data_IF_985914226314
#
_entry.id   IF_985914226314
#
_cell.length_a   1.000
_cell.length_b   1.000
_cell.length_c   1.000
_cell.angle_alpha   90.00
_cell.angle_beta   90.00
_cell.angle_gamma   90.00
#
_symmetry.space_group_name_H-M   'P 1'
#
loop_
_entity.id
_entity.type
_entity.pdbx_description
1 polymer ?
#
# COMPACT_ATOMS: atom_id res chain seq x y z
N UNK A 1 2.49 -19.83 32.30
CA UNK A 1 3.27 -19.05 31.89
C UNK A 1 2.86 -17.66 32.13
N UNK A 2 3.23 -16.62 32.44
CA UNK A 2 2.68 -15.08 32.50
C UNK A 2 2.69 -14.67 31.04
N UNK A 3 1.51 -13.99 30.86
CA UNK A 3 1.46 -13.56 29.26
C UNK A 3 2.43 -12.24 29.24
N UNK A 4 3.22 -12.09 28.25
CA UNK A 4 4.55 -10.98 27.52
C UNK A 4 3.22 -9.98 27.43
N UNK A 5 3.04 -8.66 28.30
CA UNK A 5 2.73 -7.83 28.03
C UNK A 5 3.38 -6.93 26.78
N UNK A 6 2.21 -7.34 25.48
CA UNK A 6 3.08 -6.65 24.46
C UNK A 6 3.22 -4.60 24.38
N UNK A 7 4.48 -4.61 24.90
CA UNK A 7 4.13 -2.74 25.16
C UNK A 7 3.72 -2.37 23.86
N UNK A 8 2.48 -1.69 24.08
CA UNK A 8 1.34 -0.80 22.98
C UNK A 8 2.62 0.56 23.43
N UNK A 9 2.54 0.02 21.89
CA UNK A 9 3.05 1.70 21.06
C UNK A 9 2.53 3.25 22.23
N UNK A 10 3.64 3.68 22.35
CA UNK A 10 2.96 4.79 22.46
C UNK A 10 2.47 5.90 21.61
N UNK A 11 1.46 5.84 20.88
CA UNK A 11 1.09 6.56 19.93
C UNK A 11 1.27 8.13 20.02
N UNK A 12 1.90 8.74 21.27
CA UNK A 12 2.10 10.09 21.06
C UNK A 12 3.16 11.11 20.40
N UNK A 13 4.45 10.17 20.46
CA UNK A 13 5.17 10.01 19.32
C UNK A 13 4.88 9.98 17.28
N UNK A 14 3.96 9.78 17.12
CA UNK A 14 3.68 9.39 15.96
C UNK A 14 3.50 10.69 15.29
N UNK A 15 3.83 11.05 14.13
CA UNK A 15 3.41 12.19 13.66
C UNK A 15 1.86 12.29 12.92
N UNK A 16 1.08 13.40 13.00
CA UNK A 16 -0.25 13.61 12.68
C UNK A 16 -0.47 12.91 11.21
N UNK A 17 -1.07 12.43 10.47
CA UNK A 17 -2.00 11.93 9.39
C UNK A 17 -2.86 13.03 9.25
N UNK A 18 -3.44 13.34 8.37
CA UNK A 18 -4.35 14.01 7.41
C UNK A 18 -5.17 13.57 6.76
N UNK A 19 -6.65 13.21 6.47
CA UNK A 19 -7.26 12.99 5.72
C UNK A 19 -7.18 12.88 4.82
N UNK A 20 -7.43 11.93 3.20
CA UNK A 20 -7.38 12.60 2.12
C UNK A 20 -8.55 12.34 1.54
N UNK A 21 -9.53 13.39 0.97
CA UNK A 21 -10.79 13.64 0.29
C UNK A 21 -10.50 13.28 -1.59
N UNK A 22 -11.47 13.32 -1.93
CA UNK A 22 -11.84 13.15 -3.73
C UNK A 22 -10.73 14.35 -4.45
N UNK A 23 -10.96 15.49 -3.71
CA UNK A 23 -10.03 16.46 -4.25
C UNK A 23 -8.28 16.55 -4.34
N UNK A 24 -8.19 15.64 -3.69
CA UNK A 24 -6.44 15.80 -3.04
C UNK A 24 -5.85 14.39 -4.35
N UNK A 25 -6.93 13.94 -4.50
CA UNK A 25 -6.25 12.38 -5.33
C UNK A 25 -5.40 13.07 -6.57
N UNK A 26 -5.76 13.50 -7.49
CA UNK A 26 -5.68 14.39 -8.81
C UNK A 26 -4.08 14.50 -8.68
N UNK A 27 -3.87 15.13 -7.80
CA UNK A 27 -2.35 15.84 -7.15
C UNK A 27 -1.65 14.77 -7.40
N UNK A 28 -1.89 14.26 -5.84
CA UNK A 28 -1.12 12.56 -5.04
C UNK A 28 -0.95 11.96 -6.53
N UNK A 29 -1.71 11.43 -7.42
CA UNK A 29 -1.80 10.23 -8.09
C UNK A 29 -0.84 11.25 -9.49
N UNK A 30 -0.82 12.48 -9.95
CA UNK A 30 0.25 12.50 -10.70
C UNK A 30 1.52 12.32 -10.20
N UNK A 31 1.83 12.99 -8.88
CA UNK A 31 3.30 12.58 -8.25
C UNK A 31 3.25 11.24 -8.06
N UNK A 32 2.55 10.39 -8.27
CA UNK A 32 2.77 8.90 -7.84
C UNK A 32 3.16 8.05 -9.44
N UNK A 33 2.49 8.65 -9.92
CA UNK A 33 2.65 8.06 -11.05
C UNK A 33 4.10 8.62 -12.23
N UNK A 34 4.59 10.28 -11.57
CA UNK A 34 6.02 10.63 -12.55
C UNK A 34 7.01 10.10 -11.56
N UNK A 35 6.69 9.48 -10.13
CA UNK A 35 8.09 8.98 -9.57
C UNK A 35 7.62 7.76 -10.15
N UNK A 36 6.97 6.59 -10.44
CA UNK A 36 6.97 5.55 -10.89
C UNK A 36 7.81 5.30 -12.52
N UNK A 37 7.21 6.86 -13.04
CA UNK A 37 7.78 6.93 -14.93
C UNK A 37 9.22 6.94 -14.37
N UNK A 38 9.81 7.98 -13.66
CA UNK A 38 11.27 8.11 -13.44
C UNK A 38 11.92 7.14 -12.72
N UNK A 39 11.53 5.89 -11.74
CA UNK A 39 12.10 4.92 -11.39
C UNK A 39 12.46 3.73 -12.23
N UNK A 40 11.31 3.64 -13.64
CA UNK A 40 11.08 2.90 -14.55
C UNK A 40 12.46 3.19 -15.63
N UNK A 41 12.31 4.74 -15.94
CA UNK A 41 13.46 4.95 -16.94
C UNK A 41 14.89 4.90 -15.83
N UNK A 42 15.03 4.98 -15.08
CA UNK A 42 16.57 4.56 -14.51
C UNK A 42 16.78 3.96 -13.86
N UNK A 43 15.95 2.66 -14.57
CA UNK A 43 16.62 1.31 -14.34
C UNK A 43 17.92 0.67 -15.59
N UNK A 44 19.06 0.17 -15.58
CA UNK A 44 19.91 -0.40 -16.36
C UNK A 44 19.08 -1.03 -17.86
N UNK A 45 19.69 -1.21 -18.60
CA UNK A 45 19.66 -1.09 -19.78
C UNK A 45 19.79 -2.75 -19.48
N UNK A 46 20.47 -3.52 -19.34
CA UNK A 46 20.77 -4.93 -19.35
C UNK A 46 19.87 -5.59 -17.69
N UNK A 47 18.90 -4.63 -17.76
CA UNK A 47 17.91 -5.10 -16.26
C UNK A 47 16.64 -6.34 -16.88
N UNK A 48 15.89 -6.96 -16.41
CA UNK A 48 14.63 -7.60 -16.76
C UNK A 48 13.83 -6.65 -16.95
N UNK A 49 12.92 -6.69 -18.42
CA UNK A 49 11.79 -6.03 -18.58
C UNK A 49 10.87 -5.88 -17.10
N UNK A 50 10.65 -4.46 -17.21
CA UNK A 50 10.02 -3.75 -15.82
C UNK A 50 8.37 -3.45 -16.39
N UNK A 51 7.25 -4.15 -15.82
CA UNK A 51 6.01 -4.06 -16.15
C UNK A 51 5.47 -3.63 -14.87
N UNK A 52 4.56 -2.20 -14.85
CA UNK A 52 3.96 -1.83 -13.56
C UNK A 52 2.74 -0.96 -14.17
N UNK A 53 1.36 -1.23 -13.47
CA UNK A 53 0.36 -1.08 -13.72
C UNK A 53 0.49 0.81 -13.18
N UNK A 54 -0.06 1.59 -13.93
CA UNK A 54 0.18 2.96 -13.63
C UNK A 54 -1.11 3.58 -12.37
N UNK A 55 -0.64 3.61 -11.60
CA UNK A 55 -1.43 4.59 -10.24
C UNK A 55 -2.08 5.40 -10.47
N UNK A 56 -3.02 5.65 -11.86
CA UNK A 56 -3.41 6.97 -12.67
C UNK A 56 -4.73 7.07 -11.82
N UNK A 57 -5.26 8.50 -11.48
CA UNK A 57 -6.50 9.09 -10.85
C UNK A 57 -7.66 8.58 -11.20
N UNK A 58 -7.25 7.62 -12.67
CA UNK A 58 -9.29 6.75 -13.24
C UNK A 58 -9.07 5.69 -12.66
N UNK A 59 -8.14 4.97 -12.11
CA UNK A 59 -7.71 3.65 -11.66
C UNK A 59 -7.89 3.57 -10.18
N UNK A 60 -7.63 4.67 -9.72
CA UNK A 60 -7.82 5.01 -7.68
C UNK A 60 -9.37 4.96 -7.96
N UNK A 61 -9.79 6.28 -8.49
CA UNK A 61 -11.37 6.75 -8.86
C UNK A 61 -12.61 5.36 -9.13
N UNK A 62 -12.06 4.54 -9.62
CA UNK A 62 -13.09 3.32 -9.79
C UNK A 62 -13.26 2.81 -8.65
N UNK A 63 -12.13 2.24 -7.70
CA UNK A 63 -12.46 1.85 -6.50
C UNK A 63 -13.07 2.64 -5.79
N UNK A 64 -13.20 4.13 -6.04
CA UNK A 64 -13.65 5.04 -4.91
C UNK A 64 -14.87 4.95 -5.29
N UNK A 65 -15.41 4.90 -6.27
CA UNK A 65 -16.83 5.17 -6.86
C UNK A 65 -17.60 3.96 -6.81
N UNK A 66 -17.16 2.56 -6.88
CA UNK A 66 -17.62 1.16 -6.45
C UNK A 66 -18.23 1.66 -4.88
N UNK A 67 -17.22 2.25 -4.49
CA UNK A 67 -16.95 2.23 -2.82
C UNK A 67 -18.38 3.32 -2.25
N UNK A 68 -18.33 4.04 -3.09
CA UNK A 68 -19.29 5.21 -2.54
C UNK A 68 -20.81 4.73 -3.50
N UNK A 69 -20.63 3.61 -4.04
CA UNK A 69 -21.93 3.04 -4.71
C UNK A 69 -22.53 2.83 -3.14
N UNK A 70 -21.86 1.21 -2.94
CA UNK A 70 -22.12 -0.15 -2.44
C UNK A 70 -21.99 1.08 -0.46
N UNK A 71 -21.64 1.69 -0.59
CA UNK A 71 -21.85 2.72 0.80
C UNK A 71 -23.18 3.65 1.13
N UNK A 72 -23.80 4.24 0.03
CA UNK A 72 -25.25 4.48 -0.38
C UNK A 72 -25.88 3.46 0.24
N UNK A 73 -26.26 2.64 -0.64
CA UNK A 73 -27.05 1.81 -0.71
C UNK A 73 -26.84 0.43 0.56
N UNK A 74 -25.95 0.38 1.07
CA UNK A 74 -26.23 -0.59 2.47
C UNK A 74 -26.03 0.69 3.78
N UNK A 75 -25.56 1.99 3.79
CA UNK A 75 -25.38 2.69 4.91
C UNK A 75 -26.07 3.81 4.60
N UNK A 76 -26.92 3.82 3.79
CA UNK A 76 -27.57 5.44 3.10
C UNK A 76 -26.46 6.44 3.07
N UNK A 77 -24.64 6.41 3.07
CA UNK A 77 -24.20 7.71 2.65
C UNK A 77 -22.92 6.96 2.34
N UNK A 78 -22.08 7.55 1.64
CA UNK A 78 -20.59 7.49 0.74
C UNK A 78 -19.42 7.64 2.01
N UNK A 79 -18.45 7.15 1.86
CA UNK A 79 -17.47 7.54 2.84
C UNK A 79 -16.83 8.43 1.92
N UNK A 80 -16.28 9.44 2.86
CA UNK A 80 -16.03 10.85 2.14
C UNK A 80 -14.37 10.95 2.40
N UNK A 81 -13.57 10.10 3.21
CA UNK A 81 -11.99 9.80 3.64
C UNK A 81 -11.66 9.00 2.54
N UNK A 82 -10.81 8.83 1.70
CA UNK A 82 -10.02 8.11 0.69
C UNK A 82 -9.02 7.10 0.41
N UNK A 83 -8.57 7.76 1.87
CA UNK A 83 -6.68 7.83 2.58
C UNK A 83 -6.31 8.88 3.69
N UNK A 84 -5.29 8.51 3.81
CA UNK A 84 -4.33 9.36 4.70
C UNK A 84 -3.31 10.30 4.46
N UNK A 85 -2.66 10.88 4.90
CA UNK A 85 -0.95 11.59 4.61
C UNK A 85 -0.58 12.28 5.58
N UNK A 86 0.70 12.13 5.75
CA UNK A 86 1.61 12.34 6.73
C UNK A 86 2.61 13.35 6.31
N UNK A 87 2.79 14.41 6.55
CA UNK A 87 4.02 15.64 6.45
C UNK A 87 3.04 16.46 4.84
N UNK A 88 3.78 17.36 5.39
CA UNK A 88 3.15 19.16 4.21
C UNK A 88 4.44 19.05 3.45
N UNK A 89 5.64 18.86 3.87
CA UNK A 89 6.74 19.31 2.83
C UNK A 89 6.89 18.51 1.06
N UNK A 90 6.95 18.73 0.45
CA UNK A 90 7.11 18.12 -0.85
C UNK A 90 8.06 17.45 -1.46
N UNK A 91 8.23 16.45 -1.51
CA UNK A 91 9.33 15.54 -1.41
C UNK A 91 9.86 14.51 -0.01
N UNK A 92 8.81 15.08 0.85
CA UNK A 92 8.96 14.24 2.11
C UNK A 92 7.84 13.32 2.48
N UNK A 93 6.41 13.52 1.68
CA UNK A 93 5.38 13.06 2.24
C UNK A 93 5.26 11.89 2.00
N UNK A 94 4.42 10.90 2.84
CA UNK A 94 3.78 9.22 2.91
C UNK A 94 2.57 9.41 2.90
N UNK A 95 2.10 8.78 1.99
CA UNK A 95 0.20 9.11 2.25
C UNK A 95 -0.41 7.30 1.77
N UNK A 96 -1.11 7.22 1.91
CA UNK A 96 -1.94 5.67 1.38
C UNK A 96 -2.98 6.14 0.85
N UNK A 97 -3.98 5.32 -0.38
CA UNK A 97 -5.06 5.47 -0.74
C UNK A 97 -5.62 4.23 -0.15
N UNK A 98 -6.90 4.11 0.28
CA UNK A 98 -7.87 2.83 0.30
C UNK A 98 -9.25 2.78 0.01
N UNK A 99 -9.88 1.48 -0.10
CA UNK A 99 -11.09 1.43 -0.46
C UNK A 99 -11.89 0.21 0.53
N UNK A 100 -12.96 0.43 0.67
CA UNK A 100 -13.98 -0.68 1.74
C UNK A 100 -14.59 -1.56 0.76
N UNK A 101 -14.55 -2.69 0.93
CA UNK A 101 -15.06 -3.71 0.37
C UNK A 101 -16.20 -4.34 1.48
N UNK A 102 -17.66 -4.56 1.73
CA UNK A 102 -18.39 -5.13 2.43
C UNK A 102 -18.86 -6.17 1.60
N UNK A 103 -18.81 -7.19 2.02
CA UNK A 103 -19.14 -8.65 1.27
C UNK A 103 -20.31 -9.23 2.24
N UNK A 104 -21.04 -8.62 3.29
CA UNK A 104 -22.03 -8.70 3.91
C UNK A 104 -23.27 -7.83 3.64
N UNK A 105 -24.08 -8.39 3.35
CA UNK A 105 -25.41 -7.23 2.97
C UNK A 105 -26.24 -6.66 4.55
N UNK A 106 -25.49 -7.25 5.60
CA UNK A 106 -26.18 -6.66 6.28
C UNK A 106 -25.34 -5.42 7.16
N UNK A 107 -25.82 -4.16 7.26
CA UNK A 107 -24.86 -3.15 7.39
C UNK A 107 -24.40 -2.83 8.99
N UNK A 108 -24.89 -4.06 9.50
CA UNK A 108 -23.95 -4.07 11.32
C UNK A 108 -23.15 -5.13 11.35
N UNK A 109 -23.06 -5.82 10.33
CA UNK A 109 -22.24 -6.78 10.32
C UNK A 109 -20.65 -6.50 10.00
N UNK A 110 -19.34 -7.06 10.66
CA UNK A 110 -18.57 -6.70 9.99
C UNK A 110 -17.83 -7.92 9.31
N UNK A 111 -18.65 -9.43 9.82
CA UNK A 111 -17.40 -10.50 9.12
C UNK A 111 -17.49 -10.04 7.66
N UNK A 112 -16.12 -10.50 7.56
CA UNK A 112 -15.80 -10.58 6.11
C UNK A 112 -15.30 -9.20 5.39
N UNK A 113 -15.95 -8.01 6.35
CA UNK A 113 -15.52 -6.61 4.98
C UNK A 113 -14.50 -6.45 5.51
N UNK A 114 -13.68 -5.88 4.54
CA UNK A 114 -12.18 -5.73 4.48
C UNK A 114 -12.05 -4.01 4.20
N UNK A 115 -11.12 -3.28 4.92
CA UNK A 115 -10.55 -1.88 3.84
C UNK A 115 -9.42 -2.34 3.36
N UNK A 116 -9.28 -2.65 2.29
CA UNK A 116 -7.81 -2.86 1.68
C UNK A 116 -7.41 -1.35 1.40
N UNK A 117 -5.98 -1.43 1.61
CA UNK A 117 -5.18 -0.55 1.58
C UNK A 117 -4.62 -0.29 -0.33
N UNK A 118 -5.26 0.21 -0.97
CA UNK A 118 -5.05 0.27 -2.58
C UNK A 118 -3.36 0.59 -2.72
N UNK A 119 -3.11 1.67 -2.32
CA UNK A 119 -1.86 2.05 -2.79
C UNK A 119 -0.86 2.99 -1.46
N UNK A 120 0.49 2.77 -1.19
CA UNK A 120 1.36 3.18 -0.40
C UNK A 120 1.90 4.06 -1.26
N UNK A 121 2.64 5.53 -0.51
CA UNK A 121 3.43 6.13 -1.36
C UNK A 121 4.81 7.04 -0.25
N UNK A 122 5.98 6.67 -0.92
CA UNK A 122 6.85 7.39 0.19
C UNK A 122 7.11 8.46 -0.83
N UNK A 123 7.14 9.98 -0.86
CA UNK A 123 7.58 11.01 -1.84
C UNK A 123 8.96 11.29 -1.89
N UNK A 124 9.72 10.45 -0.99
CA UNK A 124 10.99 10.60 -0.65
C UNK A 124 12.01 10.40 -1.68
N UNK A 125 12.78 10.64 -2.88
CA UNK A 125 13.47 10.24 -4.16
C UNK A 125 14.46 9.24 -3.76
N UNK A 126 14.89 9.62 -2.17
CA UNK A 126 16.02 8.35 -2.13
C UNK A 126 15.86 6.91 -1.82
N UNK A 127 14.45 6.89 -1.53
CA UNK A 127 13.48 5.39 -1.24
C UNK A 127 12.37 5.36 -2.58
N UNK A 128 12.82 4.59 -3.11
CA UNK A 128 11.60 4.42 -4.09
C UNK A 128 11.02 3.50 -3.20
N UNK A 129 9.41 3.62 -3.09
CA UNK A 129 8.09 2.46 -2.51
C UNK A 129 8.48 1.07 -3.23
N UNK A 130 9.09 1.29 -4.47
CA UNK A 130 9.06 -0.10 -4.98
C UNK A 130 10.12 -0.91 -4.79
N UNK A 131 11.43 -0.67 -4.41
CA UNK A 131 12.54 -1.11 -3.82
C UNK A 131 12.35 -2.08 -2.98
N UNK A 132 11.00 -2.28 -2.78
CA UNK A 132 10.54 -3.54 -1.47
C UNK A 132 9.15 -4.30 -2.06
N UNK A 133 8.72 -3.96 -2.84
CA UNK A 133 7.38 -4.70 -3.62
C UNK A 133 7.66 -5.53 -4.30
N UNK A 134 7.45 -7.10 -3.70
CA UNK A 134 7.24 -7.89 -4.63
C UNK A 134 7.96 -8.81 -5.57
N UNK A 135 9.45 -8.90 -5.54
CA UNK A 135 9.65 -10.46 -6.06
C UNK A 135 10.85 -11.32 -5.17
N UNK A 136 9.91 -12.01 -4.77
CA UNK A 136 10.44 -13.31 -3.86
C UNK A 136 11.68 -14.04 -4.60
N UNK A 137 12.70 -13.49 -5.10
CA UNK A 137 13.97 -13.95 -4.82
C UNK A 137 14.44 -14.22 -3.76
N UNK A 138 14.38 -15.24 -3.58
CA UNK A 138 15.14 -16.16 -2.49
C UNK A 138 16.32 -16.58 -3.52
N UNK A 139 17.32 -15.68 -3.72
CA UNK A 139 18.83 -15.75 -3.63
C UNK A 139 19.03 -14.50 -4.23
N UNK A 140 20.50 -14.31 -3.26
CA UNK A 140 22.04 -13.23 -3.77
C UNK A 140 21.90 -12.14 -2.70
N UNK A 141 23.05 -12.25 -2.09
CA UNK A 141 23.78 -11.60 -1.68
C UNK A 141 23.63 -9.68 -2.36
N UNK A 142 22.98 -9.34 -2.18
CA UNK A 142 22.83 -7.86 -2.74
C UNK A 142 23.42 -6.71 -1.06
N UNK A 143 24.60 -6.15 -1.50
CA UNK A 143 25.70 -5.33 -0.71
C UNK A 143 24.32 -4.51 -0.16
N UNK A 144 23.90 -3.85 0.76
CA UNK A 144 23.45 -3.08 1.00
C UNK A 144 24.23 -1.84 1.49
N UNK A 145 24.45 -0.85 0.71
CA UNK A 145 25.21 0.70 0.57
C UNK A 145 24.47 1.02 1.80
N UNK A 146 24.57 0.61 3.38
CA UNK A 146 24.33 0.93 4.42
C UNK A 146 25.43 2.33 4.77
N UNK A 147 24.93 3.66 4.50
CA UNK A 147 25.36 4.76 5.19
C UNK A 147 23.95 5.86 4.92
N UNK A 148 23.89 6.47 6.30
CA UNK A 148 22.81 7.53 6.87
C UNK A 148 21.58 7.41 6.65
N UNK A 149 21.36 5.63 6.97
CA UNK A 149 19.50 5.41 6.86
C UNK A 149 18.56 5.51 7.92
N UNK A 150 19.50 5.71 9.36
CA UNK A 150 18.23 5.64 10.28
C UNK A 150 17.32 6.34 11.15
N UNK A 151 18.10 7.98 11.15
CA UNK A 151 16.98 8.55 10.64
C UNK A 151 15.16 8.39 10.09
N UNK A 152 15.97 8.46 8.84
CA UNK A 152 14.60 8.94 7.72
C UNK A 152 14.16 7.52 7.98
N UNK A 153 14.32 5.90 8.08
CA UNK A 153 14.00 4.71 7.98
C UNK A 153 13.00 4.79 9.34
N UNK A 154 12.97 5.32 10.29
CA UNK A 154 12.35 5.49 11.81
C UNK A 154 11.47 6.72 11.22
N UNK A 155 11.80 7.47 10.75
CA UNK A 155 10.56 8.66 10.10
C UNK A 155 9.46 7.87 9.42
N UNK A 156 9.71 6.83 8.42
CA UNK A 156 8.86 6.39 7.34
C UNK A 156 8.22 5.31 8.28
N UNK A 157 9.02 4.46 9.32
CA UNK A 157 8.24 3.61 9.71
C UNK A 157 6.99 4.12 11.00
N UNK A 158 7.36 5.80 11.35
CA UNK A 158 6.21 6.55 12.23
C UNK A 158 4.88 6.63 11.19
N UNK A 159 5.95 7.10 10.50
CA UNK A 159 4.21 7.92 9.41
C UNK A 159 3.47 6.88 8.53
N UNK A 160 4.20 5.38 8.28
CA UNK A 160 3.24 4.34 8.11
C UNK A 160 2.66 4.29 9.28
N UNK A 161 2.65 4.04 10.12
CA UNK A 161 2.25 3.40 11.83
C UNK A 161 0.94 4.57 11.52
N UNK A 162 1.17 5.89 11.56
CA UNK A 162 0.19 6.70 11.83
C UNK A 162 -0.95 6.55 10.93
N UNK A 163 -0.47 6.36 8.90
CA UNK A 163 -1.37 5.87 8.33
C UNK A 163 -2.43 4.98 8.29
N UNK A 164 -1.57 3.71 8.60
CA UNK A 164 -2.13 2.35 9.59
C UNK A 164 -3.27 3.05 10.50
N UNK A 165 -2.79 3.52 11.40
CA UNK A 165 -3.99 3.54 12.78
C UNK A 165 -5.16 4.74 11.95
N UNK A 166 -4.99 5.58 11.44
CA UNK A 166 -6.36 6.05 10.47
C UNK A 166 -7.07 5.17 9.57
N UNK A 167 -6.25 4.65 9.16
CA UNK A 167 -6.72 3.81 8.12
C UNK A 167 -7.65 1.95 9.11
N UNK A 168 -7.33 1.71 10.82
CA UNK A 168 -7.86 1.37 11.38
C UNK A 168 -8.94 2.02 11.93
N UNK A 169 -9.19 3.46 11.52
CA UNK A 169 -9.98 3.93 12.80
C UNK A 169 -11.43 4.42 11.44
N UNK A 170 -11.07 4.09 10.25
CA UNK A 170 -12.41 4.04 9.04
C UNK A 170 -12.51 2.99 9.15
N UNK A 171 -12.15 2.13 9.33
CA UNK A 171 -12.14 0.68 9.43
C UNK A 171 -13.26 0.10 11.18
N UNK A 172 -13.25 0.92 11.54
CA UNK A 172 -13.91 0.63 12.87
C UNK A 172 -15.11 1.72 12.56
N UNK A 173 -15.16 2.60 12.00
CA UNK A 173 -16.35 3.79 11.69
C UNK A 173 -17.13 2.85 10.59
N UNK A 174 -16.89 2.25 9.92
CA UNK A 174 -17.29 1.49 8.71
C UNK A 174 -17.61 -0.11 9.10
N UNK A 175 -16.93 -0.74 10.27
CA UNK A 175 -17.84 -1.70 10.72
C UNK A 175 -16.77 -3.18 9.03
N UNK A 176 -15.83 -2.48 9.32
CA UNK A 176 -14.77 -3.58 8.28
C UNK A 176 -13.93 -4.22 9.48
N UNK A 177 -13.85 -5.34 9.32
CA UNK A 177 -13.26 -6.71 10.57
C UNK A 177 -11.93 -6.66 10.14
N UNK A 178 -11.08 -5.97 9.12
CA UNK A 178 -9.65 -6.03 8.63
C UNK A 178 -9.16 -5.11 8.01
N UNK A 179 -8.47 -4.38 7.95
CA UNK A 179 -7.31 -3.88 7.26
C UNK A 179 -6.17 -4.66 6.91
N UNK A 180 -6.56 -4.33 5.31
CA UNK A 180 -5.43 -5.50 4.43
C UNK A 180 -4.61 -4.83 3.25
N UNK A 181 -3.26 -5.33 2.85
CA UNK A 181 -2.69 -4.65 2.17
C UNK A 181 -1.62 -5.68 0.98
N UNK A 182 -2.01 -5.59 0.07
CA UNK A 182 -1.23 -6.31 -0.86
C UNK A 182 0.33 -5.91 -1.46
N UNK A 183 0.99 -6.89 -1.50
CA UNK A 183 2.39 -6.78 -1.33
C UNK A 183 3.24 -5.71 -0.46
N UNK A 184 2.36 -5.78 0.90
CA UNK A 184 3.55 -5.11 1.74
C UNK A 184 4.85 -4.69 1.51
N UNK A 185 5.93 -3.53 1.03
CA UNK A 185 6.75 -3.54 1.69
C UNK A 185 7.20 -3.84 2.86
N UNK A 186 8.72 -4.03 2.85
CA UNK A 186 9.17 -4.65 4.28
C UNK A 186 9.05 -3.49 5.40
N UNK A 187 9.14 -2.35 5.48
CA UNK A 187 9.18 -1.04 6.17
C UNK A 187 7.50 -1.31 6.42
N UNK A 188 6.78 -1.05 5.66
CA UNK A 188 5.25 -1.43 5.59
C UNK A 188 4.98 -1.97 7.08
N UNK A 189 5.29 -3.94 7.10
CA UNK A 189 5.56 -4.59 7.84
C UNK A 189 5.56 -4.48 9.09
N UNK A 190 7.14 -4.13 8.79
CA UNK A 190 7.62 -3.41 10.23
C UNK A 190 6.75 -2.31 11.26
N UNK A 191 6.30 -1.49 10.59
CA UNK A 191 5.19 -0.35 11.22
C UNK A 191 3.53 -1.32 11.61
N UNK A 192 3.21 -2.56 10.70
CA UNK A 192 2.14 -2.82 11.02
C UNK A 192 2.47 -4.31 12.27
N UNK A 193 2.92 -4.79 12.30
CA UNK A 193 4.08 -5.71 13.31
C UNK A 193 4.15 -4.36 14.54
N UNK A 194 4.57 -3.28 14.69
CA UNK A 194 5.16 -2.69 15.82
C UNK A 194 3.52 -2.18 16.38
N UNK A 195 2.78 -1.85 15.42
CA UNK A 195 1.25 -1.41 16.22
C UNK A 195 0.42 -2.35 16.83
N UNK A 196 0.40 -3.61 15.93
CA UNK A 196 0.29 -5.01 16.31
C UNK A 196 0.69 -6.28 16.06
N UNK A 197 0.91 -6.72 17.35
CA UNK A 197 2.31 -8.39 17.17
C UNK A 197 1.46 -9.19 16.55
N UNK A 198 0.03 -9.24 16.36
CA UNK A 198 -0.46 -10.04 15.75
C UNK A 198 -0.86 -9.61 14.36
N UNK A 199 -0.21 -9.32 13.62
CA UNK A 199 0.20 -8.72 12.06
C UNK A 199 0.09 -9.83 11.66
N UNK A 200 -0.64 -10.39 10.86
CA UNK A 200 0.12 -11.48 9.80
C UNK A 200 0.14 -11.41 8.59
N UNK A 201 1.31 -11.73 8.18
CA UNK A 201 1.67 -11.60 7.00
C UNK A 201 1.05 -13.03 6.31
N UNK A 202 0.19 -13.13 5.39
CA UNK A 202 -0.39 -14.08 4.45
C UNK A 202 0.29 -14.66 3.05
N UNK A 203 0.61 -15.39 3.06
CA UNK A 203 1.22 -15.86 2.08
C UNK A 203 -0.33 -16.54 0.61
N UNK A 204 -0.24 -15.93 -0.10
CA UNK A 204 -1.58 -16.10 -1.02
C UNK A 204 -0.94 -17.10 -2.54
N UNK A 205 -0.04 -17.76 -2.50
CA UNK A 205 0.82 -18.35 -3.60
C UNK A 205 -0.48 -19.30 -4.47
N UNK A 206 -1.64 -19.59 -4.01
CA UNK A 206 -2.54 -20.59 -4.53
C UNK A 206 -3.78 -20.02 -4.45
N UNK A 207 -3.87 -18.34 -4.08
CA UNK A 207 -5.47 -18.04 -4.01
C UNK A 207 -5.06 -16.51 -4.49
N UNK A 208 -5.91 -16.12 -5.25
CA UNK A 208 -5.97 -14.62 -5.77
C UNK A 208 -4.29 -14.27 -6.31
N UNK A 209 -3.89 -15.06 -6.93
CA UNK A 209 -2.50 -15.29 -8.10
C UNK A 209 -2.96 -13.80 -9.47
N UNK A 210 -2.57 -12.50 -9.08
CA UNK A 210 -2.34 -12.28 -10.02
C UNK A 210 -1.14 -12.57 -11.23
N UNK A 211 -1.96 -12.25 -12.53
CA UNK A 211 -1.52 -13.18 -13.82
C UNK A 211 -1.36 -12.37 -14.94
N UNK A 212 -0.51 -12.82 -16.00
CA UNK A 212 0.23 -11.62 -17.10
C UNK A 212 0.40 -12.71 -18.10
N UNK A 213 -0.13 -12.18 -18.99
CA UNK A 213 0.28 -12.93 -20.49
C UNK A 213 1.16 -11.79 -21.43
N UNK A 214 2.27 -12.47 -21.06
CA UNK A 214 3.76 -11.64 -22.29
C UNK A 214 3.96 -12.35 -22.95
N UNK A 215 4.09 -11.47 -23.81
CA UNK A 215 4.53 -11.86 -25.45
C UNK A 215 6.14 -11.66 -26.05
N UNK A 216 7.40 -11.88 -25.56
CA UNK A 216 8.78 -11.76 -25.62
C UNK A 216 8.69 -11.53 -27.01
N UNK A 217 9.65 -10.50 -27.29
CA UNK A 217 9.83 -10.45 -28.85
C UNK A 217 11.33 -11.15 -29.50
N UNK A 218 11.68 -12.28 -28.41
CA UNK A 218 12.37 -13.48 -28.10
C UNK A 218 12.22 -14.35 -27.44
N UNK A 219 12.62 -15.95 -28.23
CA UNK A 219 12.19 -17.15 -27.66
C UNK A 219 12.65 -17.30 -25.66
N UNK A 220 12.46 -17.05 -24.91
CA UNK A 220 12.98 -17.83 -23.80
C UNK A 220 11.93 -18.30 -22.49
N UNK A 221 11.90 -18.04 -21.29
CA UNK A 221 11.28 -18.08 -20.21
C UNK A 221 11.10 -17.21 -20.14
N UNK A 222 9.60 -16.36 -19.81
CA UNK A 222 8.93 -15.23 -19.73
C UNK A 222 9.23 -15.07 -17.90
N UNK A 223 9.13 -15.60 -17.20
CA UNK A 223 9.11 -15.52 -16.08
C UNK A 223 10.41 -15.01 -15.75
N UNK A 224 11.58 -15.62 -16.40
CA UNK A 224 13.20 -14.99 -15.95
C UNK A 224 13.42 -13.75 -16.70
N UNK A 225 12.30 -12.83 -17.10
CA UNK A 225 12.65 -11.56 -18.04
C UNK A 225 12.08 -10.51 -17.54
N UNK A 226 10.93 -10.69 -16.64
CA UNK A 226 9.85 -9.82 -16.73
C UNK A 226 10.16 -9.29 -15.08
N UNK A 227 10.53 -7.99 -14.84
CA UNK A 227 9.97 -7.96 -13.01
C UNK A 227 8.72 -7.08 -12.89
N UNK A 228 7.98 -7.50 -12.54
CA UNK A 228 6.53 -6.90 -12.53
C UNK A 228 6.79 -6.25 -11.08
N UNK A 229 6.77 -4.42 -11.03
CA UNK A 229 6.82 -3.87 -10.05
C UNK A 229 5.20 -2.82 -9.75
N UNK A 230 5.02 -2.83 -8.15
CA UNK A 230 3.70 -2.17 -7.94
C UNK A 230 2.96 -2.72 -7.87
N UNK A 231 2.97 -4.33 -7.57
CA UNK A 231 1.85 -5.16 -7.52
C UNK A 231 0.87 -4.89 -6.42
N UNK A 232 0.26 -4.16 -6.33
CA UNK A 232 -0.29 -3.41 -4.91
C UNK A 232 -2.23 -3.35 -5.53
N UNK A 233 -2.68 -3.50 -4.19
CA UNK A 233 -4.25 -3.72 -5.02
C UNK A 233 -4.81 -3.01 -5.61
N UNK A 234 -4.83 -1.76 -5.79
CA UNK A 234 -5.25 -0.59 -6.55
C UNK A 234 -5.45 -0.87 -8.36
N UNK A 235 -4.83 -2.13 -9.02
CA UNK A 235 -4.37 -2.59 -10.01
C UNK A 235 -5.65 -3.59 -9.95
N UNK A 236 -6.12 -4.20 -9.13
CA UNK A 236 -6.96 -5.34 -9.06
C UNK A 236 -8.50 -5.29 -8.24
N UNK A 237 -9.17 -5.50 -9.36
CA UNK A 237 -10.87 -5.65 -8.29
C UNK A 237 -11.18 -6.76 -7.53
#
# INVERSE_FOLDING_TARGET
MPARTSRIVDTKDLPTAQPLYEDDLGELCRIDEAMLRKSLEARPADSNTAIALIPDVDTIRWHHAREDYVGKELHGKAPKVKGAIVGSEKGKRVWCYWTRMWYNNDPKESKGNTLHMLRLVIEDEGLSSWEGSGTNHINGSGKSHQQNGDGRSSYHKSAIASLLLMAQREAQEWHMAEVEAWNPTSVMVSAAQRLNPNTAVVNRDEESIASLKWYPPHKGPVAESIDWIGNEKYGWC
#
